data_IF_800957619347
#
_entry.id   IF_800957619347
#
_cell.length_a   1.000
_cell.length_b   1.000
_cell.length_c   1.000
_cell.angle_alpha   90.00
_cell.angle_beta   90.00
_cell.angle_gamma   90.00
#
_symmetry.space_group_name_H-M   'P 1'
#
loop_
_entity.id
_entity.type
_entity.pdbx_description
1 polymer ?
#
# COMPACT_ATOMS: atom_id res chain seq x y z
N UNK A 1 -22.03 52.08 4.21
CA UNK A 1 -20.69 51.73 3.58
C UNK A 1 -20.70 52.92 2.42
N UNK A 2 -19.46 53.70 2.65
CA UNK A 2 -19.62 54.60 1.38
C UNK A 2 -19.38 53.86 0.16
N UNK A 3 -19.54 54.51 -1.46
CA UNK A 3 -19.33 53.98 -2.29
C UNK A 3 -17.40 53.29 -2.75
N UNK A 4 -16.53 54.81 -2.31
CA UNK A 4 -15.13 54.50 -2.12
C UNK A 4 -14.59 53.91 -1.65
N UNK A 5 -15.25 53.17 -0.39
CA UNK A 5 -14.94 52.00 0.47
C UNK A 5 -14.87 50.29 0.45
N UNK A 6 -16.33 50.69 -0.80
CA UNK A 6 -16.42 49.43 -1.10
C UNK A 6 -15.74 49.08 -2.45
N UNK A 7 -15.21 50.11 -3.47
CA UNK A 7 -14.20 49.83 -4.11
C UNK A 7 -12.68 49.30 -3.92
N UNK A 8 -12.59 49.87 -2.55
CA UNK A 8 -11.40 49.40 -2.00
C UNK A 8 -11.41 48.45 -1.60
N UNK A 9 -12.41 48.05 -0.63
CA UNK A 9 -12.43 46.07 -0.77
C UNK A 9 -12.37 45.01 -1.65
N UNK A 10 -12.89 45.51 -2.77
CA UNK A 10 -13.04 45.16 -3.92
C UNK A 10 -11.83 44.87 -4.58
N UNK A 11 -11.00 45.72 -4.91
CA UNK A 11 -9.69 45.78 -5.15
C UNK A 11 -8.85 45.09 -4.21
N UNK A 12 -8.95 44.74 -2.88
CA UNK A 12 -8.29 44.33 -2.22
C UNK A 12 -8.55 42.52 -2.20
N UNK A 13 -9.85 42.78 -2.36
CA UNK A 13 -10.19 40.86 -2.38
C UNK A 13 -9.35 40.55 -4.08
N UNK A 14 -9.85 41.15 -5.25
CA UNK A 14 -8.72 41.56 -6.85
C UNK A 14 -7.28 40.89 -6.25
N UNK A 15 -7.06 41.56 -5.39
CA UNK A 15 -5.33 41.33 -5.17
C UNK A 15 -4.87 39.93 -4.75
N UNK A 16 -5.70 39.60 -3.61
CA UNK A 16 -5.79 38.61 -2.78
C UNK A 16 -5.79 37.35 -3.27
N UNK A 17 -7.18 37.73 -4.76
CA UNK A 17 -7.07 36.04 -5.41
C UNK A 17 -5.88 36.29 -6.52
N UNK A 18 -5.46 37.12 -7.18
CA UNK A 18 -4.66 37.12 -7.85
C UNK A 18 -3.08 36.57 -7.44
N UNK A 19 -3.07 36.50 -6.05
CA UNK A 19 -1.68 36.28 -5.70
C UNK A 19 -2.05 34.89 -5.28
N UNK A 20 -3.15 34.15 -5.26
CA UNK A 20 -3.47 33.19 -4.54
C UNK A 20 -3.04 32.23 -5.93
N UNK A 21 -3.98 33.00 -6.75
CA UNK A 21 -3.13 31.76 -7.89
C UNK A 21 -1.95 31.98 -8.79
N UNK A 22 -1.33 33.04 -8.30
CA UNK A 22 0.03 32.76 -8.54
C UNK A 22 0.65 32.36 -8.15
N UNK A 23 0.71 31.61 -6.26
CA UNK A 23 1.15 30.98 -5.38
C UNK A 23 1.21 29.78 -6.38
N UNK A 24 -0.25 29.27 -6.20
CA UNK A 24 -0.71 28.16 -6.89
C UNK A 24 -0.29 27.81 -7.85
N UNK A 25 -0.24 28.65 -9.25
CA UNK A 25 0.47 27.97 -10.50
C UNK A 25 1.85 28.00 -10.27
N UNK A 26 3.01 28.78 -8.98
CA UNK A 26 4.13 28.64 -8.77
C UNK A 26 4.15 26.79 -7.79
N UNK A 27 3.48 26.48 -7.26
CA UNK A 27 3.33 25.54 -6.70
C UNK A 27 2.98 24.55 -7.37
N UNK A 28 2.22 24.38 -8.41
CA UNK A 28 2.23 23.27 -9.78
C UNK A 28 3.10 22.86 -10.58
N UNK A 29 4.14 23.98 -11.26
CA UNK A 29 5.69 23.93 -11.73
C UNK A 29 6.39 23.65 -10.77
N UNK A 30 6.47 23.80 -9.55
CA UNK A 30 7.67 22.76 -8.93
C UNK A 30 7.24 21.58 -8.44
N UNK A 31 5.84 21.31 -8.30
CA UNK A 31 5.59 20.04 -8.25
C UNK A 31 5.55 18.97 -9.83
N UNK A 32 5.65 19.85 -10.64
CA UNK A 32 5.63 19.32 -12.13
C UNK A 32 6.94 19.42 -12.69
N UNK A 33 8.37 20.35 -12.27
CA UNK A 33 9.54 20.17 -12.43
C UNK A 33 10.39 18.93 -11.45
N UNK A 34 9.38 18.48 -10.28
CA UNK A 34 10.08 17.52 -9.37
C UNK A 34 9.47 15.98 -10.24
N UNK A 35 8.19 16.21 -10.54
CA UNK A 35 8.30 14.62 -11.59
C UNK A 35 8.78 14.39 -12.35
N UNK A 36 8.69 15.47 -13.44
CA UNK A 36 10.00 15.20 -14.46
C UNK A 36 11.26 14.99 -13.87
N UNK A 37 11.78 15.65 -13.10
CA UNK A 37 13.24 15.17 -12.44
C UNK A 37 13.24 13.80 -11.64
N UNK A 38 11.66 13.69 -11.30
CA UNK A 38 12.23 11.98 -10.52
C UNK A 38 11.81 10.60 -12.16
N UNK A 39 10.73 11.23 -12.99
CA UNK A 39 10.54 10.10 -14.12
C UNK A 39 12.17 10.23 -14.87
N UNK A 40 12.98 11.10 -14.85
CA UNK A 40 14.40 10.91 -15.37
C UNK A 40 15.10 9.99 -14.79
N UNK A 41 15.11 10.21 -13.43
CA UNK A 41 15.95 9.24 -12.57
C UNK A 41 15.50 8.17 -13.11
N UNK A 42 14.19 7.53 -13.17
CA UNK A 42 13.39 6.41 -13.08
C UNK A 42 13.63 5.75 -14.00
N UNK A 43 13.39 6.61 -15.09
CA UNK A 43 13.66 5.69 -16.43
C UNK A 43 15.58 5.09 -16.81
N UNK A 44 16.55 5.75 -15.68
CA UNK A 44 17.96 5.57 -15.54
C UNK A 44 17.45 4.20 -14.92
N UNK A 45 16.89 4.17 -13.95
CA UNK A 45 17.18 2.97 -13.22
C UNK A 45 16.17 1.59 -13.67
N UNK A 46 15.12 2.22 -14.10
CA UNK A 46 14.31 1.00 -15.01
C UNK A 46 15.35 0.19 -16.39
N UNK A 47 16.24 1.30 -17.03
CA UNK A 47 16.92 0.57 -17.70
C UNK A 47 17.86 -0.70 -17.28
N UNK A 48 18.62 0.29 -15.76
CA UNK A 48 19.75 -1.05 -15.42
C UNK A 48 19.16 -1.98 -15.11
N UNK A 49 17.96 -2.18 -14.30
CA UNK A 49 17.17 -3.59 -13.92
C UNK A 49 16.84 -3.92 -15.15
N UNK A 50 16.40 -3.58 -16.16
CA UNK A 50 16.32 -4.25 -17.51
C UNK A 50 17.17 -4.95 -17.54
N UNK A 51 18.09 -3.92 -18.22
CA UNK A 51 19.90 -5.10 -18.33
C UNK A 51 20.02 -6.17 -17.67
N UNK A 52 20.11 -5.73 -15.90
CA UNK A 52 20.61 -7.03 -15.09
C UNK A 52 19.68 -8.05 -15.67
N UNK A 53 17.76 -8.03 -15.85
CA UNK A 53 17.20 -8.84 -15.96
C UNK A 53 17.55 -9.55 -17.60
N UNK A 54 17.68 -8.91 -18.26
CA UNK A 54 18.22 -9.58 -18.88
C UNK A 54 19.02 -10.55 -19.24
N UNK A 55 20.24 -10.19 -18.73
CA UNK A 55 21.71 -10.79 -18.31
C UNK A 55 21.24 -12.12 -17.05
N UNK A 56 20.39 -12.13 -16.48
CA UNK A 56 19.62 -13.26 -15.49
C UNK A 56 19.04 -14.10 -16.50
N UNK A 57 18.37 -13.64 -17.75
CA UNK A 57 17.34 -14.65 -18.16
C UNK A 57 17.92 -15.09 -19.20
N UNK A 58 19.03 -14.82 -20.28
CA UNK A 58 20.21 -14.78 -20.68
C UNK A 58 20.82 -16.38 -19.97
N UNK A 59 21.32 -16.09 -18.73
CA UNK A 59 22.23 -16.85 -18.64
C UNK A 59 21.47 -18.07 -18.15
N UNK A 60 20.12 -18.21 -17.64
CA UNK A 60 18.93 -19.39 -17.10
C UNK A 60 18.15 -20.15 -17.64
N UNK A 61 17.80 -19.49 -19.15
CA UNK A 61 16.82 -19.66 -20.11
C UNK A 61 15.62 -20.11 -19.47
N UNK A 62 15.23 -18.89 -18.40
CA UNK A 62 14.06 -19.00 -17.74
C UNK A 62 12.79 -18.05 -17.91
N UNK A 63 12.59 -17.79 -18.98
CA UNK A 63 11.03 -17.16 -19.26
C UNK A 63 10.32 -16.83 -17.71
N UNK A 64 10.34 -15.52 -17.32
CA UNK A 64 9.85 -14.77 -16.63
C UNK A 64 8.70 -14.38 -16.54
N UNK A 65 7.50 -15.13 -15.64
CA UNK A 65 5.91 -15.10 -15.99
C UNK A 65 5.16 -13.65 -15.87
N UNK A 66 4.18 -13.41 -15.97
CA UNK A 66 3.91 -12.54 -15.74
C UNK A 66 3.90 -11.81 -14.25
N UNK A 67 3.91 -12.56 -13.41
CA UNK A 67 4.05 -12.33 -11.47
C UNK A 67 5.31 -11.15 -11.66
N UNK A 68 6.24 -12.06 -12.30
CA UNK A 68 7.62 -11.35 -12.40
C UNK A 68 7.53 -9.59 -13.25
N UNK A 69 6.91 -9.39 -14.25
CA UNK A 69 6.32 -8.29 -14.71
C UNK A 69 5.49 -7.33 -14.07
N UNK A 70 4.73 -8.19 -12.39
CA UNK A 70 3.95 -7.58 -12.32
C UNK A 70 4.56 -6.78 -10.68
N UNK A 71 5.64 -7.67 -10.44
CA UNK A 71 6.43 -7.36 -9.03
C UNK A 71 7.32 -6.14 -10.00
N UNK A 72 8.22 -6.08 -11.34
CA UNK A 72 8.44 -5.32 -11.61
C UNK A 72 8.22 -4.18 -11.38
N UNK A 73 6.52 -3.96 -12.39
CA UNK A 73 5.39 -3.07 -12.09
C UNK A 73 5.21 -2.30 -11.28
N UNK A 74 5.61 -2.86 -10.05
CA UNK A 74 5.28 -2.91 -8.91
C UNK A 74 6.55 -2.21 -7.90
N UNK A 75 8.04 -2.57 -8.34
CA UNK A 75 9.39 -2.56 -8.15
C UNK A 75 9.17 -0.55 -8.81
N UNK A 76 9.19 -0.86 -9.85
CA UNK A 76 8.56 0.24 -10.97
C UNK A 76 8.33 1.48 -11.05
N UNK A 77 7.21 1.11 -9.88
CA UNK A 77 5.76 2.12 -9.05
C UNK A 77 6.83 2.17 -7.98
N UNK A 78 6.00 3.72 -7.51
CA UNK A 78 6.58 4.81 -5.96
C UNK A 78 6.77 3.59 -4.82
N UNK A 79 5.99 2.83 -4.37
CA UNK A 79 5.98 1.96 -3.30
C UNK A 79 7.56 1.33 -3.49
N UNK A 80 8.16 0.89 -3.90
CA UNK A 80 9.48 0.62 -4.09
C UNK A 80 10.54 1.81 -3.32
N UNK A 81 9.91 2.93 -3.99
CA UNK A 81 10.59 4.23 -3.59
C UNK A 81 9.84 5.15 -2.13
N UNK A 82 8.35 3.89 -1.95
CA UNK A 82 7.97 4.47 -0.79
C UNK A 82 8.45 4.15 0.46
N UNK A 83 9.40 3.53 1.12
CA UNK A 83 10.26 3.54 1.88
C UNK A 83 10.76 4.88 1.98
N UNK A 84 10.73 6.04 1.20
CA UNK A 84 12.04 7.25 0.97
C UNK A 84 10.75 8.03 0.37
N UNK A 85 9.46 8.28 0.14
CA UNK A 85 8.66 9.32 -0.56
C UNK A 85 7.39 9.65 0.72
N UNK A 86 7.03 10.79 0.70
CA UNK A 86 6.13 10.83 1.96
C UNK A 86 4.72 10.60 2.02
N UNK A 87 4.72 10.17 0.55
CA UNK A 87 3.06 10.16 0.31
C UNK A 87 3.20 8.65 0.38
N UNK A 88 3.99 7.28 -0.09
CA UNK A 88 3.76 5.97 0.62
C UNK A 88 3.73 5.85 2.17
N UNK A 89 4.36 6.70 3.14
CA UNK A 89 4.40 7.04 4.54
C UNK A 89 2.91 6.95 4.97
N UNK A 90 2.17 8.10 4.38
CA UNK A 90 0.75 8.22 4.23
C UNK A 90 0.46 7.11 4.44
N UNK A 91 0.28 6.64 3.01
CA UNK A 91 -0.86 5.13 2.72
C UNK A 91 -0.77 4.20 3.70
N UNK A 92 0.81 4.15 4.02
CA UNK A 92 1.67 3.06 5.40
C UNK A 92 0.30 2.92 6.84
N UNK A 93 0.76 4.19 7.17
CA UNK A 93 -0.06 4.89 8.45
C UNK A 93 -1.71 4.60 8.38
N UNK A 94 -2.16 5.17 7.32
CA UNK A 94 -3.96 5.17 6.68
C UNK A 94 -4.10 3.44 6.72
N UNK A 95 -3.47 2.74 7.25
CA UNK A 95 -3.22 1.06 6.47
C UNK A 95 -3.59 0.84 8.38
N UNK A 96 -2.10 0.81 8.85
CA UNK A 96 -2.21 0.93 10.29
C UNK A 96 -2.79 1.18 11.45
N UNK A 97 -3.39 2.26 10.86
CA UNK A 97 -4.67 2.93 11.92
C UNK A 97 -5.84 2.23 12.15
N UNK A 98 -6.25 1.29 11.48
CA UNK A 98 -7.38 0.17 11.26
C UNK A 98 -6.89 -0.86 12.37
N UNK A 99 -5.54 -1.21 12.48
CA UNK A 99 -5.04 -2.29 13.27
C UNK A 99 -4.64 -1.89 15.17
N UNK A 100 -5.53 -2.28 15.90
CA UNK A 100 -5.50 -1.76 17.07
C UNK A 100 -4.35 -2.75 17.29
N UNK A 101 -3.25 -1.82 17.85
CA UNK A 101 -2.19 -2.47 18.41
C UNK A 101 -2.34 -3.15 19.82
N UNK A 102 -3.30 -3.25 20.81
CA UNK A 102 -3.70 -3.47 22.24
C UNK A 102 -4.17 -5.18 21.87
N UNK A 103 -4.66 -4.73 20.86
CA UNK A 103 -5.75 -6.48 20.36
C UNK A 103 -4.70 -7.52 20.60
N UNK A 104 -5.38 -8.44 21.34
CA UNK A 104 -4.77 -9.88 21.69
C UNK A 104 -4.58 -10.50 20.22
N UNK A 105 -3.61 -11.37 20.04
CA UNK A 105 -3.46 -12.25 18.39
C UNK A 105 -2.42 -11.50 17.73
N UNK A 106 -1.80 -12.34 16.92
CA UNK A 106 -1.13 -12.02 15.34
C UNK A 106 -1.67 -10.87 14.50
N UNK A 107 -0.57 -10.33 14.28
CA UNK A 107 -1.06 -8.93 13.17
C UNK A 107 -0.50 -9.53 11.84
N UNK A 108 -1.11 -9.64 10.79
CA UNK A 108 -0.61 -10.68 9.57
C UNK A 108 -0.55 -10.00 8.46
N UNK A 109 0.84 -9.45 8.08
CA UNK A 109 0.72 -8.96 6.66
C UNK A 109 1.13 -9.78 5.48
N UNK A 110 0.18 -9.09 4.49
CA UNK A 110 0.38 -9.86 3.04
C UNK A 110 0.95 -8.89 2.14
N UNK A 111 2.16 -9.74 1.65
CA UNK A 111 2.79 -8.69 0.77
C UNK A 111 4.17 -7.65 1.04
N UNK A 112 4.63 -7.78 2.08
CA UNK A 112 5.05 -6.48 3.31
C UNK A 112 6.11 -5.79 1.72
N UNK A 113 6.75 -6.45 0.96
CA UNK A 113 7.68 -5.94 0.01
C UNK A 113 8.81 -5.30 0.93
N UNK A 114 9.19 -4.31 0.77
CA UNK A 114 10.18 -3.70 1.55
C UNK A 114 9.69 -3.48 2.53
N UNK A 115 8.74 -3.45 3.01
CA UNK A 115 8.46 -3.10 4.90
C UNK A 115 7.47 -1.73 4.91
N UNK A 116 7.22 -0.71 4.28
CA UNK A 116 6.47 0.13 4.44
C UNK A 116 5.38 0.13 5.52
N UNK A 117 4.46 -1.27 5.43
CA UNK A 117 3.49 -1.30 5.66
C UNK A 117 3.72 -1.72 7.51
N UNK A 118 4.50 -2.75 7.27
CA UNK A 118 5.31 -3.30 8.51
C UNK A 118 6.18 -2.32 9.59
N UNK A 119 6.81 -0.87 8.81
CA UNK A 119 7.09 -0.21 9.46
C UNK A 119 6.16 0.69 10.52
N UNK A 120 5.00 1.01 9.52
CA UNK A 120 3.63 2.05 9.89
C UNK A 120 3.07 1.45 11.38
N UNK A 121 2.92 -0.13 11.11
CA UNK A 121 2.35 -1.08 12.18
C UNK A 121 3.20 -1.07 13.49
N UNK A 122 4.39 -1.25 13.59
CA UNK A 122 5.55 -1.18 14.34
C UNK A 122 5.50 0.26 15.31
N UNK A 123 5.46 1.59 14.33
CA UNK A 123 5.45 2.61 14.88
C UNK A 123 3.86 2.79 15.35
N UNK A 124 2.82 2.45 14.86
CA UNK A 124 1.27 2.62 15.53
C UNK A 124 1.41 1.29 16.89
N UNK A 125 2.13 0.80 17.49
CA UNK A 125 2.72 0.19 18.51
C UNK A 125 2.67 -1.20 18.45
N UNK A 126 2.31 -1.81 17.30
CA UNK A 126 2.45 -3.39 17.01
C UNK A 126 3.65 -4.13 17.61
N UNK A 127 3.49 -4.84 18.39
CA UNK A 127 4.94 -5.73 18.80
C UNK A 127 5.68 -6.72 17.41
N UNK A 128 6.55 -6.33 17.46
CA UNK A 128 7.04 -7.03 16.26
C UNK A 128 7.34 -8.67 16.00
N UNK A 129 6.95 -9.16 17.08
CA UNK A 129 7.12 -10.10 17.99
C UNK A 129 5.50 -11.06 17.73
N UNK A 130 4.53 -9.79 17.41
CA UNK A 130 3.30 -10.71 16.97
C UNK A 130 3.02 -9.96 15.47
N UNK A 131 3.99 -10.13 14.56
CA UNK A 131 3.96 -9.82 13.30
C UNK A 131 4.60 -11.40 12.69
N UNK A 132 3.31 -11.19 11.79
CA UNK A 132 3.55 -12.88 10.55
C UNK A 132 3.20 -12.12 9.34
N UNK A 133 4.44 -12.36 8.61
CA UNK A 133 4.91 -11.83 7.18
C UNK A 133 4.45 -12.56 5.90
N UNK A 134 3.37 -12.73 5.50
CA UNK A 134 3.53 -13.37 4.19
C UNK A 134 4.55 -12.40 2.87
N UNK A 135 5.40 -13.34 2.42
CA UNK A 135 6.23 -12.93 1.09
C UNK A 135 7.12 -13.90 0.48
N UNK A 136 6.71 -13.44 -1.14
CA UNK A 136 6.70 -14.52 -2.01
C UNK A 136 8.02 -14.22 -2.47
N UNK A 137 8.67 -12.98 -2.53
CA UNK A 137 10.08 -12.52 -3.46
C UNK A 137 11.44 -13.43 -1.90
N UNK A 138 11.96 -13.83 -1.91
CA UNK A 138 13.09 -14.37 -1.31
C UNK A 138 14.10 -13.62 -1.17
N UNK A 139 14.05 -11.82 -2.23
CA UNK A 139 15.37 -11.10 -1.55
C UNK A 139 14.39 -10.29 -0.06
N UNK A 140 13.46 -9.66 -0.59
CA UNK A 140 12.74 -9.18 -0.04
C UNK A 140 12.64 -9.69 1.35
N UNK A 141 12.44 -11.16 2.11
CA UNK A 141 12.34 -12.12 2.76
C UNK A 141 13.54 -11.52 3.48
N UNK A 142 14.82 -11.67 2.93
CA UNK A 142 16.05 -11.57 3.68
C UNK A 142 16.05 -10.04 4.14
N UNK A 143 15.21 -9.21 3.06
CA UNK A 143 15.48 -7.77 3.71
C UNK A 143 14.77 -7.82 4.90
N UNK A 144 13.41 -8.35 5.20
CA UNK A 144 12.23 -7.94 6.04
C UNK A 144 12.92 -9.17 7.46
N UNK A 145 13.83 -10.25 7.28
CA UNK A 145 14.27 -10.94 8.97
C UNK A 145 15.34 -10.31 9.03
N UNK A 146 16.16 -9.31 8.47
CA UNK A 146 17.05 -8.55 8.76
C UNK A 146 16.60 -7.54 10.00
N UNK A 147 15.28 -6.68 9.15
CA UNK A 147 14.93 -5.66 9.49
C UNK A 147 13.79 -5.60 10.97
N UNK A 148 13.45 -6.97 10.80
CA UNK A 148 12.65 -7.50 12.19
C UNK A 148 12.73 -8.70 12.38
N UNK A 149 13.95 -8.96 12.75
CA UNK A 149 14.29 -10.23 13.32
C UNK A 149 13.17 -11.25 14.30
N UNK A 150 12.14 -10.44 14.95
CA UNK A 150 11.17 -10.59 15.90
C UNK A 150 10.37 -11.01 15.51
N UNK A 151 9.83 -10.82 14.11
CA UNK A 151 8.63 -11.24 13.55
C UNK A 151 8.72 -12.54 12.89
N UNK A 152 7.45 -13.75 12.67
CA UNK A 152 7.60 -14.47 11.88
C UNK A 152 7.27 -14.46 10.37
N UNK A 153 8.38 -14.73 10.13
CA UNK A 153 8.51 -14.50 8.51
C UNK A 153 8.13 -16.09 7.30
N UNK A 154 7.11 -16.05 6.59
CA UNK A 154 6.53 -16.55 5.84
C UNK A 154 6.99 -16.49 4.64
N UNK A 155 8.00 -17.14 4.14
CA UNK A 155 7.92 -16.94 2.56
C UNK A 155 7.10 -18.35 1.87
N UNK A 156 6.15 -17.51 1.25
CA UNK A 156 4.88 -18.48 0.12
C UNK A 156 3.95 -17.28 -0.19
N UNK A 157 3.43 -17.95 -1.58
CA UNK A 157 2.33 -17.22 -2.18
C UNK A 157 1.15 -16.88 -1.25
N UNK A 158 0.96 -15.03 -0.51
CA UNK A 158 0.21 -14.99 0.31
C UNK A 158 -1.34 -15.51 -0.43
N UNK A 159 -1.89 -16.09 -1.45
CA UNK A 159 -3.01 -16.64 -2.16
C UNK A 159 -3.37 -17.84 -1.69
N UNK A 160 -2.38 -18.32 -0.84
CA UNK A 160 -2.23 -19.82 -0.79
C UNK A 160 -2.35 -19.39 1.11
N UNK A 161 -2.45 -18.30 1.28
CA UNK A 161 -2.29 -17.86 2.80
C UNK A 161 -2.97 -19.05 4.36
N UNK A 162 -4.11 -19.47 3.58
CA UNK A 162 -4.87 -20.51 4.65
C UNK A 162 -3.57 -22.33 4.99
N UNK A 163 -3.04 -22.65 4.02
CA UNK A 163 -2.21 -23.65 4.09
C UNK A 163 -0.63 -23.13 4.66
N UNK A 164 -0.49 -22.10 4.11
CA UNK A 164 1.08 -21.55 5.26
C UNK A 164 0.60 -21.18 6.62
N UNK A 165 -0.14 -20.81 6.82
CA UNK A 165 -0.62 -20.00 8.39
C UNK A 165 -1.55 -21.14 9.10
N UNK A 166 -2.36 -21.67 8.62
CA UNK A 166 -3.09 -22.66 9.77
C UNK A 166 -2.80 -23.44 10.70
N UNK A 167 -1.79 -24.22 10.94
CA UNK A 167 -0.70 -24.68 11.44
C UNK A 167 0.26 -23.62 12.28
N UNK A 168 0.53 -22.89 11.97
CA UNK A 168 1.52 -21.80 12.44
C UNK A 168 0.94 -21.07 13.33
N UNK A 169 -0.46 -20.19 13.06
CA UNK A 169 -1.33 -19.28 13.84
C UNK A 169 -1.52 -20.44 15.16
N UNK A 170 -0.96 -20.33 16.32
CA UNK A 170 -1.68 -20.43 17.29
C UNK A 170 -3.19 -19.82 17.95
N UNK A 171 -3.35 -19.39 17.55
CA UNK A 171 -4.17 -18.21 18.00
C UNK A 171 -5.04 -17.44 16.81
N UNK A 172 -6.30 -17.41 16.62
CA UNK A 172 -7.12 -16.64 15.68
C UNK A 172 -5.99 -14.64 15.56
N UNK A 173 -5.99 -14.47 13.86
CA UNK A 173 -5.27 -13.04 14.03
C UNK A 173 -6.12 -11.74 14.07
N UNK A 174 -5.99 -10.88 15.24
CA UNK A 174 -6.04 -10.06 15.40
C UNK A 174 -6.72 -8.66 14.27
N UNK A 175 -5.94 -8.73 12.85
CA UNK A 175 -5.89 -8.38 11.55
C UNK A 175 -4.97 -8.93 10.56
N UNK A 176 -5.50 -8.66 9.48
CA UNK A 176 -4.96 -9.30 8.16
C UNK A 176 -4.85 -7.88 7.56
N UNK A 177 -3.55 -7.32 6.97
CA UNK A 177 -3.03 -6.16 6.45
C UNK A 177 -2.67 -6.78 5.13
N UNK A 178 -3.15 -6.12 4.00
CA UNK A 178 -3.13 -7.02 2.80
C UNK A 178 -2.03 -5.78 1.53
N UNK A 179 -1.07 -6.06 1.40
CA UNK A 179 0.13 -4.74 0.29
C UNK A 179 -0.57 -5.73 -1.25
N UNK A 180 -1.14 -6.83 -1.29
CA UNK A 180 -1.93 -7.48 -2.90
C UNK A 180 -2.24 -6.39 -3.81
N UNK A 181 -2.24 -6.43 -4.67
CA UNK A 181 -2.65 -5.95 -5.82
C UNK A 181 -4.03 -6.68 -6.23
N UNK A 182 -5.11 -7.17 -5.36
CA UNK A 182 -6.28 -7.78 -5.43
C UNK A 182 -7.07 -7.03 -6.55
N UNK A 183 -7.46 -6.19 -7.52
CA UNK A 183 -7.65 -5.99 -8.84
C UNK A 183 -7.58 -6.48 -9.69
N UNK A 184 -6.04 -6.59 -10.03
CA UNK A 184 -5.12 -7.29 -10.79
C UNK A 184 -6.16 -8.89 -10.92
N UNK A 185 -6.26 -9.50 -10.06
CA UNK A 185 -6.59 -10.88 -9.86
C UNK A 185 -8.23 -11.17 -10.37
N UNK A 186 -8.47 -12.62 -10.81
CA UNK A 186 -9.73 -12.67 -10.65
C UNK A 186 -10.52 -12.81 -9.57
N UNK A 187 -11.99 -12.14 -9.38
CA UNK A 187 -12.89 -11.84 -8.63
C UNK A 187 -13.08 -13.52 -7.92
N UNK A 188 -13.20 -14.12 -8.50
CA UNK A 188 -13.18 -15.89 -7.42
C UNK A 188 -11.61 -15.85 -6.57
N UNK A 189 -10.67 -15.69 -7.05
CA UNK A 189 -9.51 -15.56 -6.48
C UNK A 189 -9.38 -14.47 -4.76
N UNK A 190 -9.79 -13.06 -5.28
CA UNK A 190 -9.97 -12.06 -4.40
C UNK A 190 -11.11 -12.72 -3.03
N UNK A 191 -12.35 -13.45 -3.54
CA UNK A 191 -13.04 -13.51 -2.60
C UNK A 191 -12.88 -14.75 -1.98
N UNK A 192 -11.94 -15.81 -2.77
CA UNK A 192 -11.28 -17.08 -1.80
C UNK A 192 -10.22 -16.42 -0.68
N UNK A 193 -9.61 -15.35 -1.24
CA UNK A 193 -8.61 -14.94 -0.08
C UNK A 193 -9.08 -14.11 1.21
N UNK A 194 -10.18 -13.18 0.76
CA UNK A 194 -10.90 -12.98 2.36
C UNK A 194 -11.92 -14.15 2.94
N UNK A 195 -12.20 -14.77 2.58
CA UNK A 195 -12.30 -15.94 2.95
C UNK A 195 -11.75 -16.79 3.76
N UNK A 196 -10.58 -17.11 3.16
CA UNK A 196 -9.53 -17.81 3.71
C UNK A 196 -8.78 -16.81 5.05
N UNK A 197 -8.97 -15.29 5.05
CA UNK A 197 -8.52 -14.74 5.89
C UNK A 197 -9.47 -14.44 6.97
N UNK A 198 -10.28 -14.53 6.64
CA UNK A 198 -11.69 -14.40 7.49
C UNK A 198 -11.57 -15.58 8.67
N UNK A 199 -11.39 -16.84 7.70
CA UNK A 199 -11.11 -18.03 8.47
C UNK A 199 -10.06 -18.42 10.01
N UNK A 200 -9.42 -17.38 9.33
CA UNK A 200 -8.35 -17.49 10.20
C UNK A 200 -7.90 -15.88 11.57
N UNK A 201 -8.83 -15.49 11.06
CA UNK A 201 -8.92 -14.25 11.85
C UNK A 201 -9.95 -13.61 13.02
N UNK A 202 -9.84 -13.10 14.36
CA UNK A 202 -11.02 -13.17 15.02
C UNK A 202 -12.01 -12.72 14.29
N UNK A 203 -13.26 -12.62 15.31
CA UNK A 203 -14.71 -12.09 14.66
C UNK A 203 -14.38 -10.77 15.12
N UNK A 204 -14.81 -10.13 14.20
CA UNK A 204 -14.99 -8.45 13.87
C UNK A 204 -13.61 -8.16 13.32
N UNK A 205 -12.78 -8.59 13.38
CA UNK A 205 -11.04 -8.21 13.40
C UNK A 205 -10.77 -7.31 11.45
N UNK A 206 -10.38 -6.99 11.42
CA UNK A 206 -10.00 -6.14 10.29
C UNK A 206 -9.37 -6.62 9.11
N UNK A 207 -9.81 -7.10 8.23
CA UNK A 207 -8.93 -7.13 6.68
C UNK A 207 -8.83 -5.82 6.04
N UNK A 208 -7.44 -5.19 5.85
CA UNK A 208 -7.40 -4.01 5.66
C UNK A 208 -6.85 -4.16 4.18
N UNK A 209 -6.80 -3.03 2.85
CA UNK A 209 -6.61 -3.15 1.82
C UNK A 209 -6.58 -1.90 0.88
N UNK A 210 -5.50 -1.74 0.56
CA UNK A 210 -5.55 -0.55 -0.29
C UNK A 210 -5.68 -0.73 -1.85
N UNK A 211 -5.84 0.15 -2.49
CA UNK A 211 -6.54 0.64 -4.12
C UNK A 211 -5.89 1.93 -4.50
N UNK A 212 -5.87 1.91 -6.21
CA UNK A 212 -5.57 2.94 -6.39
C UNK A 212 -7.01 2.92 -7.43
N UNK A 213 -7.67 2.31 -7.30
CA UNK A 213 -9.07 2.14 -7.62
C UNK A 213 -10.14 3.28 -7.22
N UNK A 214 -10.98 3.90 -7.85
CA UNK A 214 -12.23 4.41 -7.38
C UNK A 214 -12.97 3.16 -6.73
N UNK A 215 -13.24 1.94 -7.08
CA UNK A 215 -14.31 0.83 -6.51
C UNK A 215 -13.63 0.20 -5.66
N UNK A 216 -14.50 -0.66 -4.81
CA UNK A 216 -14.06 -1.39 -3.80
C UNK A 216 -13.00 -2.52 -4.59
N UNK A 217 -11.97 -2.85 -4.51
CA UNK A 217 -11.53 -4.27 -4.99
C UNK A 217 -12.18 -5.86 -5.04
N UNK A 218 -13.11 -5.65 -3.76
CA UNK A 218 -14.29 -6.37 -3.23
C UNK A 218 -15.71 -6.12 -3.53
N UNK A 219 -16.69 -6.94 -4.26
CA UNK A 219 -17.72 -6.67 -4.60
C UNK A 219 -18.17 -6.96 -3.26
N UNK A 220 -19.06 -5.94 -2.56
CA UNK A 220 -19.93 -6.22 -1.52
C UNK A 220 -20.95 -6.89 -1.31
N UNK A 221 -21.62 -6.86 -1.90
CA UNK A 221 -22.85 -8.18 -2.21
C UNK A 221 -22.91 -9.90 -2.53
N UNK A 222 -21.44 -9.98 -2.61
CA UNK A 222 -21.26 -11.37 -2.88
C UNK A 222 -19.98 -11.93 -1.72
N UNK A 223 -20.10 -11.37 -0.23
CA UNK A 223 -19.05 -11.74 0.38
C UNK A 223 -19.67 -11.78 2.28
N UNK A 224 -20.68 -11.57 2.59
CA UNK A 224 -21.03 -12.00 4.04
C UNK A 224 -20.18 -10.90 4.42
N UNK A 225 -19.43 -9.87 4.50
CA UNK A 225 -18.30 -8.84 4.99
C UNK A 225 -19.59 -7.41 5.13
N UNK A 226 -18.86 -6.49 6.05
CA UNK A 226 -19.24 -5.10 5.74
C UNK A 226 -17.90 -4.75 5.06
N UNK A 227 -18.12 -3.20 4.64
CA UNK A 227 -16.69 -3.06 4.09
C UNK A 227 -16.56 -1.71 4.07
N UNK A 228 -16.21 -1.01 4.56
CA UNK A 228 -15.37 0.80 5.28
C UNK A 228 -13.99 1.44 4.12
N UNK A 229 -14.92 2.23 3.70
CA UNK A 229 -13.27 2.98 3.29
C UNK A 229 -12.93 3.87 3.68
N UNK A 230 -11.69 4.21 3.60
CA UNK A 230 -10.72 5.77 3.97
C UNK A 230 -11.44 6.84 3.09
N UNK A 231 -11.03 7.51 3.41
CA UNK A 231 -10.86 9.04 2.93
C UNK A 231 -9.56 8.85 1.76
N UNK A 232 -9.83 9.84 0.49
CA UNK A 232 -9.04 9.62 -0.78
C UNK A 232 -7.49 10.17 0.11
N UNK A 233 -6.71 9.29 -0.37
CA UNK A 233 -5.32 9.61 0.00
C UNK A 233 -4.69 10.07 -1.05
N UNK A 234 -5.28 12.11 -1.35
CA UNK A 234 -4.42 12.64 -2.61
C UNK A 234 -2.75 12.40 -2.90
N UNK A 235 -2.31 12.80 -1.65
CA UNK A 235 -1.14 12.65 -1.49
C UNK A 235 0.27 11.78 -1.99
N UNK A 236 -0.74 10.32 -1.95
CA UNK A 236 -0.18 9.09 -2.69
C UNK A 236 0.01 9.50 -4.31
N UNK A 237 1.14 9.26 -4.69
CA UNK A 237 0.70 8.89 -6.36
C UNK A 237 1.22 7.99 -6.80
N UNK A 238 -0.10 7.09 -7.72
CA UNK A 238 -0.95 7.94 -7.72
C UNK A 238 -2.26 7.97 -6.57
N UNK A 239 -3.32 8.77 -6.30
CA UNK A 239 -4.19 8.91 -5.62
C UNK A 239 -4.51 7.23 -5.03
N UNK A 240 -4.80 7.12 -3.82
CA UNK A 240 -5.25 5.66 -3.26
C UNK A 240 -6.39 5.85 -2.09
N UNK A 241 -7.07 4.63 -1.76
CA UNK A 241 -7.88 4.64 -0.94
C UNK A 241 -7.70 3.36 -0.16
N UNK A 242 -8.00 3.20 1.25
CA UNK A 242 -7.93 1.98 1.82
C UNK A 242 -9.37 1.66 2.39
N UNK A 243 -9.35 0.52 2.35
CA UNK A 243 -10.45 -0.45 2.17
C UNK A 243 -10.67 -1.83 3.64
N UNK A 244 -11.57 -1.51 4.58
CA UNK A 244 -11.59 -2.43 5.55
C UNK A 244 -12.63 -2.82 5.77
N UNK A 245 -11.95 -4.57 5.39
CA UNK A 245 -13.11 -5.84 5.74
C UNK A 245 -13.97 -6.10 7.22
N UNK A 246 -15.04 -6.70 7.39
CA UNK A 246 -14.75 -7.33 8.88
C UNK A 246 -15.94 -7.87 8.40
N UNK A 247 -15.92 -9.55 8.52
CA UNK A 247 -17.04 -10.75 8.61
C UNK A 247 -18.55 -10.39 9.14
N UNK A 248 -19.63 -10.30 8.49
CA UNK A 248 -20.52 -10.23 9.54
C UNK A 248 -21.27 -11.37 10.31
#
# INVERSE_FOLDING_TARGET
MSLPALRTFEQKIERQLRLFELRKALIERKIERQIRRFETKRNGIGKKIEQQVRRFEEKRGIRLDDEVRFIRSWIERPLSIGAVTPSGKILARTMARYVDPNSDGPVVELGPGTGPVTEALVEAGVAPSRLVLVEFNPTFCRLLRARYPEATLVQGDAYGMRRLLETLLLQPAAAVVSGLPLVTKPIGMRLRLIRDAFDLMLPGAPFVQFTYSVASPLPRRLGGFTAEASERIWMNIPPARVWVYRKT
#
